data_IF_151560073949
#
_entry.id   IF_151560073949
#
_cell.length_a   1.000
_cell.length_b   1.000
_cell.length_c   1.000
_cell.angle_alpha   90.00
_cell.angle_beta   90.00
_cell.angle_gamma   90.00
#
_symmetry.space_group_name_H-M   'P 1'
#
loop_
_entity.id
_entity.type
_entity.pdbx_description
1 polymer ?
#
# COMPACT_ATOMS: atom_id res chain seq x y z
N UNK A 1 1.70 25.69 -29.73
CA UNK A 1 0.79 25.72 -29.30
C UNK A 1 -0.40 25.79 -28.26
N UNK A 2 -1.26 26.33 -27.80
CA UNK A 2 -1.91 26.34 -26.53
C UNK A 2 -3.18 25.48 -26.76
N UNK A 3 -3.47 24.94 -26.02
CA UNK A 3 -4.47 23.68 -26.51
C UNK A 3 -5.53 24.17 -24.50
N UNK A 4 -6.94 24.12 -24.70
CA UNK A 4 -7.64 24.14 -23.72
C UNK A 4 -8.65 22.47 -24.24
N UNK A 5 -9.61 22.24 -22.88
CA UNK A 5 -10.55 21.21 -23.23
C UNK A 5 -11.02 21.06 -21.61
N UNK A 6 -12.10 20.40 -21.66
CA UNK A 6 -12.81 19.72 -20.21
C UNK A 6 -11.77 19.69 -19.31
N UNK A 7 -10.96 17.97 -19.64
CA UNK A 7 -10.27 17.11 -18.77
C UNK A 7 -8.99 18.54 -18.08
N UNK A 8 -8.32 18.91 -19.02
CA UNK A 8 -7.38 20.10 -18.84
C UNK A 8 -7.94 21.04 -17.68
N UNK A 9 -8.83 22.02 -18.31
CA UNK A 9 -9.26 22.53 -16.94
C UNK A 9 -9.68 22.28 -16.20
N UNK A 10 -9.80 20.86 -15.79
CA UNK A 10 -10.79 20.28 -14.29
C UNK A 10 -9.47 20.19 -13.58
N UNK A 11 -8.43 19.52 -14.15
CA UNK A 11 -6.94 18.83 -13.79
C UNK A 11 -6.47 20.30 -13.11
N UNK A 12 -6.16 20.82 -14.11
CA UNK A 12 -5.33 22.52 -13.83
C UNK A 12 -6.55 22.77 -12.45
N UNK A 13 -7.80 22.97 -12.52
CA UNK A 13 -8.48 23.70 -11.40
C UNK A 13 -8.00 22.56 -10.09
N UNK A 14 -8.09 21.36 -9.80
CA UNK A 14 -7.59 20.34 -8.99
C UNK A 14 -6.41 20.88 -8.40
N UNK A 15 -5.41 20.74 -9.48
CA UNK A 15 -3.63 20.95 -8.96
C UNK A 15 -3.70 22.78 -8.12
N UNK A 16 -4.42 24.12 -8.72
CA UNK A 16 -4.74 24.77 -8.41
C UNK A 16 -5.19 24.85 -6.38
N UNK A 17 -6.21 24.52 -6.24
CA UNK A 17 -6.83 24.03 -4.87
C UNK A 17 -5.97 23.43 -4.35
N UNK A 18 -5.32 22.69 -4.72
CA UNK A 18 -4.17 21.96 -3.85
C UNK A 18 -2.89 22.67 -3.70
N UNK A 19 -2.61 23.64 -4.38
CA UNK A 19 -1.53 24.43 -4.00
C UNK A 19 -2.10 25.63 -2.98
N UNK A 20 -2.90 26.06 -3.32
CA UNK A 20 -3.98 26.85 -2.21
C UNK A 20 -4.02 26.34 -0.78
N UNK A 21 -4.12 24.95 -0.73
CA UNK A 21 -4.16 24.49 0.44
C UNK A 21 -2.76 24.06 0.88
N UNK A 22 -1.71 24.14 0.43
CA UNK A 22 -0.47 24.26 0.66
C UNK A 22 0.01 25.74 0.72
N UNK A 23 -0.11 26.68 0.47
CA UNK A 23 -0.14 27.98 0.26
C UNK A 23 -0.88 28.57 2.02
N UNK A 24 -1.94 27.62 1.96
CA UNK A 24 -2.51 28.14 3.43
C UNK A 24 -2.34 27.09 4.62
N UNK A 25 -1.34 25.75 4.48
CA UNK A 25 -1.30 25.17 5.45
C UNK A 25 0.11 26.44 6.77
N UNK A 26 -0.47 25.66 7.73
CA UNK A 26 0.49 26.44 8.54
C UNK A 26 1.29 25.32 9.57
N UNK A 27 1.95 24.80 9.43
CA UNK A 27 3.16 24.03 10.25
C UNK A 27 2.93 23.93 11.92
N UNK A 28 2.87 22.91 12.29
CA UNK A 28 2.64 22.51 13.50
C UNK A 28 3.54 21.83 14.29
N UNK A 29 4.22 22.19 15.03
CA UNK A 29 5.53 21.80 15.86
C UNK A 29 4.67 20.28 17.10
N UNK A 30 5.43 18.79 16.76
CA UNK A 30 4.89 17.75 17.65
C UNK A 30 6.37 16.95 17.91
N UNK A 31 6.58 16.32 18.86
CA UNK A 31 6.89 15.42 19.09
C UNK A 31 6.64 14.10 19.43
N UNK A 32 7.51 13.02 18.97
CA UNK A 32 7.28 11.70 19.31
C UNK A 32 8.69 11.08 19.82
N UNK A 33 8.19 10.38 20.72
CA UNK A 33 9.27 9.96 22.24
C UNK A 33 9.00 8.59 22.23
N UNK A 34 10.36 7.56 21.54
CA UNK A 34 10.34 6.28 21.64
C UNK A 34 11.57 6.14 22.70
N UNK A 35 11.38 4.26 22.94
CA UNK A 35 12.07 4.05 23.83
C UNK A 35 12.15 2.89 23.04
N UNK A 36 14.16 2.61 22.98
CA UNK A 36 14.45 1.08 22.19
C UNK A 36 14.48 0.10 24.02
N UNK A 37 14.00 -0.74 23.83
CA UNK A 37 13.54 -1.80 24.75
C UNK A 37 14.63 -2.65 24.79
N UNK A 38 14.92 -3.72 25.68
CA UNK A 38 15.34 -5.53 26.07
C UNK A 38 14.35 -5.80 26.69
N UNK A 39 13.66 -6.91 26.08
CA UNK A 39 13.35 -7.96 26.91
C UNK A 39 14.10 -9.09 27.26
N UNK A 40 14.41 -9.64 28.12
CA UNK A 40 14.63 -10.92 28.76
C UNK A 40 13.30 -11.93 28.69
N UNK A 41 13.83 -12.47 27.94
CA UNK A 41 12.48 -13.96 27.73
C UNK A 41 13.14 -15.32 28.74
N UNK A 42 12.42 -16.22 29.17
CA UNK A 42 12.49 -17.28 30.05
C UNK A 42 13.89 -17.80 29.43
N UNK A 43 13.74 -17.97 28.24
CA UNK A 43 15.35 -19.19 27.75
C UNK A 43 16.32 -18.01 27.38
N UNK A 44 16.74 -17.16 27.90
CA UNK A 44 17.92 -16.57 27.57
C UNK A 44 18.23 -15.44 26.17
N UNK A 45 16.99 -15.51 25.47
CA UNK A 45 16.71 -15.06 24.05
C UNK A 45 16.43 -13.37 24.55
N UNK A 46 17.14 -12.71 23.76
CA UNK A 46 17.37 -11.12 23.93
C UNK A 46 16.35 -11.00 22.98
N UNK A 47 15.23 -10.06 23.24
CA UNK A 47 14.41 -9.83 22.33
C UNK A 47 14.35 -7.89 22.20
N UNK A 48 15.21 -7.45 21.30
CA UNK A 48 15.08 -6.09 21.22
C UNK A 48 13.98 -5.55 20.48
N UNK A 49 13.05 -4.30 21.08
CA UNK A 49 12.03 -3.87 20.17
C UNK A 49 11.76 -2.70 20.60
N UNK A 50 11.46 -1.72 19.61
CA UNK A 50 10.96 -0.09 20.04
C UNK A 50 9.56 0.37 20.41
N UNK A 51 9.16 0.65 21.47
CA UNK A 51 8.32 0.92 21.95
C UNK A 51 8.09 2.63 21.91
N UNK A 52 6.67 3.18 21.30
CA UNK A 52 6.25 4.73 21.20
C UNK A 52 5.33 5.15 22.70
N UNK A 53 6.28 6.44 22.79
CA UNK A 53 4.13 6.67 23.72
C UNK A 53 3.33 6.93 23.09
N UNK A 54 2.58 6.22 23.81
CA UNK A 54 1.32 6.49 23.33
C UNK A 54 0.32 7.30 24.00
N UNK A 55 -0.12 7.39 25.30
CA UNK A 55 -0.69 8.10 26.55
C UNK A 55 0.42 8.27 27.22
N UNK A 56 -0.34 9.21 28.29
CA UNK A 56 0.25 10.28 29.45
C UNK A 56 -0.95 9.99 30.36
N UNK A 57 -0.70 9.71 31.57
CA UNK A 57 -1.73 10.13 32.32
C UNK A 57 -2.92 9.43 31.97
N UNK A 58 -3.12 8.55 31.12
CA UNK A 58 -4.42 7.97 30.46
C UNK A 58 -5.07 8.55 29.30
N UNK A 59 -4.38 9.83 28.66
CA UNK A 59 -4.60 10.44 27.70
C UNK A 59 -3.94 10.36 26.70
N UNK A 60 -4.38 10.56 25.42
CA UNK A 60 -3.40 10.95 24.24
C UNK A 60 -2.35 11.14 24.39
N UNK A 61 -0.87 10.88 24.39
CA UNK A 61 0.13 12.06 24.53
C UNK A 61 0.38 12.90 23.40
N UNK A 62 0.29 14.37 23.49
CA UNK A 62 0.48 15.55 22.68
C UNK A 62 1.61 16.15 23.10
N UNK A 63 2.83 16.41 22.12
CA UNK A 63 3.97 16.83 23.30
C UNK A 63 3.98 17.80 22.18
N UNK A 64 3.62 19.18 22.73
CA UNK A 64 3.89 20.46 21.65
C UNK A 64 5.42 21.15 21.49
N UNK A 65 6.27 20.65 22.52
CA UNK A 65 7.69 21.71 22.31
C UNK A 65 8.70 20.86 22.96
N UNK A 66 9.57 21.00 22.61
CA UNK A 66 10.95 20.33 23.74
C UNK A 66 11.17 20.22 24.92
N UNK A 67 10.78 21.47 25.78
CA UNK A 67 10.52 21.43 26.97
C UNK A 67 9.63 20.45 27.71
N UNK A 68 8.55 19.70 27.04
CA UNK A 68 7.44 19.02 27.36
C UNK A 68 7.83 17.70 27.46
N UNK A 69 8.82 17.69 25.70
CA UNK A 69 9.55 15.91 25.34
C UNK A 69 10.50 15.83 26.38
N UNK A 70 11.54 16.67 26.98
CA UNK A 70 12.59 16.50 27.64
C UNK A 70 11.66 15.84 29.27
N UNK A 71 10.34 16.96 29.71
CA UNK A 71 10.13 16.58 31.05
C UNK A 71 9.52 15.26 31.30
N UNK A 72 8.77 14.81 29.58
CA UNK A 72 8.44 13.13 29.54
C UNK A 72 9.90 11.94 29.45
N UNK A 73 10.59 12.49 28.81
CA UNK A 73 12.09 11.53 29.21
C UNK A 73 12.38 11.18 29.97
N UNK A 74 12.61 12.33 31.07
CA UNK A 74 13.06 12.18 32.51
C UNK A 74 12.19 11.49 33.35
N UNK A 75 11.17 11.58 32.87
CA UNK A 75 9.79 10.78 33.75
C UNK A 75 9.98 9.26 33.11
N UNK A 76 10.07 9.28 32.17
CA UNK A 76 10.17 7.36 31.76
C UNK A 76 11.83 7.01 31.97
N UNK A 77 12.40 7.75 31.73
CA UNK A 77 13.56 7.43 32.29
C UNK A 77 13.82 6.66 33.64
N UNK A 78 13.47 7.32 34.12
CA UNK A 78 13.06 6.59 36.14
C UNK A 78 11.98 5.48 36.44
N UNK A 79 11.22 5.51 35.15
CA UNK A 79 10.10 4.13 35.14
C UNK A 79 10.94 3.10 34.86
N UNK A 80 10.31 2.17 35.70
CA UNK A 80 10.22 0.84 35.40
C UNK A 80 9.07 0.07 34.11
N UNK A 81 9.60 -0.31 33.10
CA UNK A 81 8.67 -0.94 32.00
C UNK A 81 8.52 -2.20 32.91
N UNK A 82 7.00 -2.75 32.23
CA UNK A 82 6.16 -3.91 32.18
C UNK A 82 5.42 -3.98 31.10
N UNK A 83 5.30 -5.21 30.11
CA UNK A 83 4.43 -5.33 29.45
C UNK A 83 3.03 -5.88 30.12
N UNK A 84 2.46 -5.04 30.13
CA UNK A 84 0.62 -5.05 30.79
C UNK A 84 -0.27 -5.76 29.92
N UNK A 85 -0.31 -5.49 28.59
CA UNK A 85 -0.78 -7.24 27.95
C UNK A 85 -0.22 -7.45 26.24
N UNK A 86 -0.75 -7.97 25.76
CA UNK A 86 -0.33 -8.20 24.60
C UNK A 86 -1.82 -9.21 23.74
N UNK A 87 -1.77 -8.47 22.82
CA UNK A 87 -3.32 -8.55 21.93
C UNK A 87 -3.22 -9.36 20.53
N UNK A 88 -3.22 -10.70 20.29
CA UNK A 88 -2.69 -10.76 19.20
C UNK A 88 -3.94 -10.62 18.49
N UNK A 89 -3.87 -10.98 17.09
CA UNK A 89 -4.57 -10.73 15.98
C UNK A 89 -4.33 -11.05 14.92
N UNK A 90 -5.19 -11.81 13.95
CA UNK A 90 -4.95 -12.28 12.78
C UNK A 90 -5.49 -10.83 12.18
N UNK A 91 -4.93 -10.79 10.78
CA UNK A 91 -4.68 -9.87 9.74
C UNK A 91 -5.43 -10.26 8.58
N UNK A 92 -5.96 -11.07 7.73
CA UNK A 92 -6.19 -11.01 6.53
C UNK A 92 -6.17 -10.11 5.69
N UNK A 93 -5.49 -10.36 4.30
CA UNK A 93 -4.78 -9.79 3.45
C UNK A 93 -5.70 -10.45 2.21
N UNK A 94 -6.98 -9.51 1.90
CA UNK A 94 -7.10 -9.69 0.22
C UNK A 94 -6.39 -9.21 -0.55
N UNK A 95 -6.36 -10.39 -1.72
CA UNK A 95 -5.43 -10.01 -3.52
C UNK A 95 -6.25 -8.69 -3.64
N UNK A 96 -5.40 -7.87 -4.29
CA UNK A 96 -5.86 -6.98 -5.13
C UNK A 96 -6.85 -7.30 -6.43
N UNK A 97 -8.02 -6.14 -6.53
CA UNK A 97 -8.43 -6.63 -8.27
C UNK A 97 -7.44 -6.69 -9.37
N UNK A 98 -7.85 -7.30 -10.38
CA UNK A 98 -7.31 -7.10 -11.63
C UNK A 98 -7.06 -5.48 -11.99
N UNK A 99 -6.09 -5.17 -12.77
CA UNK A 99 -5.52 -3.88 -13.13
C UNK A 99 -6.78 -3.57 -14.06
N UNK A 100 -7.14 -2.31 -13.62
CA UNK A 100 -7.50 -1.03 -14.63
C UNK A 100 -6.48 -0.70 -15.31
N UNK A 101 -6.94 0.11 -16.68
CA UNK A 101 -5.96 1.19 -16.72
C UNK A 101 -4.95 2.21 -16.18
N UNK A 102 -5.63 2.91 -14.91
CA UNK A 102 -5.40 3.62 -14.45
C UNK A 102 -4.31 2.65 -13.04
N UNK A 103 -5.06 1.64 -12.42
CA UNK A 103 -3.73 1.11 -11.30
C UNK A 103 -3.00 0.67 -11.93
N UNK A 104 -2.94 -0.02 -13.37
CA UNK A 104 -1.89 -0.40 -13.83
C UNK A 104 -0.66 0.77 -14.10
N UNK A 105 -1.14 2.03 -14.73
CA UNK A 105 -0.05 3.14 -14.57
C UNK A 105 0.53 3.33 -13.23
N UNK A 106 -0.08 3.45 -12.16
CA UNK A 106 0.73 3.75 -11.22
C UNK A 106 0.94 3.18 -10.22
N UNK A 107 0.60 1.31 -10.34
CA UNK A 107 1.91 0.47 -9.77
C UNK A 107 3.27 0.37 -10.83
N UNK A 108 3.10 0.28 -12.02
CA UNK A 108 3.92 0.23 -13.00
C UNK A 108 5.00 1.98 -12.70
N UNK A 109 4.25 2.84 -12.45
CA UNK A 109 4.98 4.04 -11.98
C UNK A 109 5.65 3.46 -10.27
N UNK A 110 4.98 3.29 -9.37
CA UNK A 110 5.62 2.81 -8.16
C UNK A 110 6.72 1.73 -8.45
N UNK A 111 6.47 0.61 -8.81
CA UNK A 111 7.67 -0.50 -8.86
C UNK A 111 8.65 -0.57 -9.71
N UNK A 112 7.97 0.36 -11.50
CA UNK A 112 9.09 0.12 -12.26
C UNK A 112 9.75 1.63 -12.59
N UNK A 113 9.36 2.51 -12.16
CA UNK A 113 9.68 3.90 -12.73
C UNK A 113 9.23 4.30 -13.86
N UNK A 114 8.35 3.37 -14.65
CA UNK A 114 7.51 4.03 -16.30
C UNK A 114 6.97 5.46 -15.73
N UNK A 115 6.96 6.02 -17.32
CA UNK A 115 5.69 7.01 -17.09
C UNK A 115 4.74 6.32 -17.75
N UNK A 116 3.51 6.98 -17.74
CA UNK A 116 2.25 6.69 -18.30
C UNK A 116 2.30 6.36 -20.18
N UNK A 117 2.60 7.01 -20.52
CA UNK A 117 3.56 7.02 -22.14
C UNK A 117 4.04 5.60 -22.27
N UNK A 118 4.93 5.38 -21.49
CA UNK A 118 5.82 3.84 -21.51
C UNK A 118 5.19 2.63 -21.15
N UNK A 119 4.60 2.78 -19.98
CA UNK A 119 3.20 1.97 -19.32
C UNK A 119 2.72 1.62 -20.60
N UNK A 120 2.23 2.89 -21.26
CA UNK A 120 0.74 2.49 -22.07
C UNK A 120 1.25 1.47 -23.49
N UNK A 121 2.72 1.57 -23.78
CA UNK A 121 3.20 1.30 -24.96
C UNK A 121 3.77 -0.09 -24.37
N UNK A 122 4.13 -0.21 -23.86
CA UNK A 122 4.43 -1.82 -23.11
C UNK A 122 3.11 -2.76 -22.92
N UNK A 123 2.37 -2.75 -22.55
CA UNK A 123 1.11 -2.82 -22.61
C UNK A 123 0.28 -3.68 -23.86
N UNK A 124 0.41 -1.71 -24.52
CA UNK A 124 -0.13 -2.10 -26.19
C UNK A 124 0.64 -3.31 -27.08
N UNK A 125 1.73 -3.81 -26.22
CA UNK A 125 3.56 -4.77 -27.11
C UNK A 125 2.41 -5.93 -26.79
N UNK A 126 2.49 -5.89 -24.76
CA UNK A 126 1.52 -7.15 -24.36
C UNK A 126 0.36 -7.89 -24.93
N UNK A 127 -0.38 -7.14 -25.44
CA UNK A 127 -1.89 -6.92 -26.30
C UNK A 127 -2.07 -7.77 -27.54
N UNK A 128 -1.24 -6.78 -28.04
CA UNK A 128 -0.86 -7.33 -29.72
C UNK A 128 -0.18 -9.20 -29.50
N UNK A 129 0.53 -8.83 -28.87
CA UNK A 129 1.78 -10.35 -28.86
C UNK A 129 3.10 -9.88 -28.86
N UNK A 130 3.34 -11.30 -28.11
CA UNK A 130 5.10 -10.82 -27.99
C UNK A 130 5.26 -12.51 -28.73
N UNK A 131 6.26 -12.77 -28.89
CA UNK A 131 6.91 -13.70 -29.40
C UNK A 131 7.45 -14.68 -28.23
N UNK A 132 6.65 -16.00 -28.02
CA UNK A 132 7.06 -16.63 -27.27
C UNK A 132 7.58 -17.83 -27.25
N UNK A 133 8.59 -18.30 -26.75
CA UNK A 133 9.78 -19.33 -27.15
C UNK A 133 9.13 -21.16 -27.17
N UNK A 134 8.79 -21.38 -28.29
CA UNK A 134 8.28 -22.99 -28.48
C UNK A 134 6.80 -22.21 -28.82
N UNK A 135 5.81 -21.51 -28.72
CA UNK A 135 4.33 -21.38 -28.87
C UNK A 135 3.72 -20.14 -29.65
N UNK A 136 5.09 -19.53 -30.30
CA UNK A 136 4.86 -18.07 -30.99
C UNK A 136 4.48 -16.81 -30.87
N UNK A 137 3.59 -16.10 -31.69
CA UNK A 137 3.13 -14.54 -31.28
C UNK A 137 1.89 -14.78 -30.49
N UNK A 138 1.72 -14.56 -29.21
CA UNK A 138 0.75 -14.63 -28.11
C UNK A 138 0.62 -13.12 -27.71
N UNK A 139 -0.64 -12.77 -27.41
CA UNK A 139 -1.55 -11.80 -26.65
C UNK A 139 -1.39 -12.39 -24.62
N UNK A 140 -0.59 -11.84 -24.05
CA UNK A 140 -0.81 -12.08 -22.87
C UNK A 140 -1.51 -11.29 -21.71
N UNK A 141 -1.93 -10.22 -22.24
CA UNK A 141 -3.21 -9.17 -20.98
C UNK A 141 -4.00 -9.07 -22.50
N UNK A 142 -5.15 -9.08 -21.55
CA UNK A 142 -6.25 -8.58 -21.98
C UNK A 142 -6.37 -7.00 -22.44
N UNK A 143 -7.72 -6.57 -23.13
CA UNK A 143 -7.58 -5.52 -23.35
C UNK A 143 -7.68 -4.25 -22.33
N UNK A 144 -7.16 -2.98 -22.61
CA UNK A 144 -5.87 -2.51 -21.72
C UNK A 144 -6.55 -1.34 -21.46
N UNK A 145 -7.55 -1.01 -22.19
CA UNK A 145 -8.10 0.28 -22.06
C UNK A 145 -10.08 0.12 -21.66
N UNK A 146 -9.92 -0.19 -20.54
CA UNK A 146 -11.13 -0.89 -19.91
C UNK A 146 -10.99 -0.52 -18.19
N UNK A 147 -11.86 0.13 -17.75
CA UNK A 147 -12.39 0.43 -15.83
C UNK A 147 -12.91 -0.67 -15.27
N UNK A 148 -13.09 -2.07 -16.03
CA UNK A 148 -13.42 -3.16 -15.14
C UNK A 148 -12.43 -3.85 -15.04
N UNK A 149 -12.50 -4.62 -14.07
CA UNK A 149 -12.34 -5.69 -13.03
C UNK A 149 -12.42 -7.03 -13.11
N UNK A 150 -13.68 -6.95 -14.10
CA UNK A 150 -13.99 -8.58 -14.63
C UNK A 150 -13.22 -9.18 -15.13
N UNK A 151 -13.01 -10.31 -15.17
CA UNK A 151 -12.34 -11.91 -15.20
C UNK A 151 -13.89 -12.42 -16.24
N UNK A 152 -13.13 -12.72 -17.34
CA UNK A 152 -14.02 -13.87 -18.18
C UNK A 152 -14.62 -14.85 -17.64
N UNK A 153 -15.72 -16.13 -17.33
CA UNK A 153 -15.90 -17.35 -16.67
C UNK A 153 -15.19 -18.19 -17.58
N UNK A 154 -14.58 -18.01 -18.64
CA UNK A 154 -14.08 -18.72 -19.21
C UNK A 154 -12.12 -18.54 -18.38
N UNK A 155 -11.54 -18.02 -18.62
CA UNK A 155 -10.18 -17.54 -17.69
C UNK A 155 -10.55 -17.72 -16.17
N UNK A 156 -11.53 -17.52 -15.68
CA UNK A 156 -11.41 -18.02 -14.32
C UNK A 156 -12.07 -19.36 -14.03
N UNK A 157 -12.25 -20.05 -14.71
CA UNK A 157 -12.63 -21.91 -14.64
C UNK A 157 -11.21 -22.24 -15.04
N UNK A 158 -10.48 -21.58 -16.22
CA UNK A 158 -9.01 -22.21 -16.39
C UNK A 158 -8.33 -21.84 -14.97
N UNK A 159 -8.16 -20.90 -14.37
CA UNK A 159 -7.61 -20.87 -12.88
C UNK A 159 -8.08 -21.49 -11.63
N UNK A 160 -9.27 -21.71 -11.78
CA UNK A 160 -9.88 -22.68 -11.14
C UNK A 160 -9.49 -24.25 -10.74
N UNK A 161 -8.73 -24.40 -11.49
CA UNK A 161 -8.64 -26.00 -12.48
C UNK A 161 -6.90 -25.86 -12.54
N UNK A 162 -6.04 -24.69 -12.38
CA UNK A 162 -4.58 -24.28 -12.25
C UNK A 162 -4.32 -24.04 -11.02
N UNK A 163 -5.20 -23.62 -10.19
CA UNK A 163 -4.28 -23.36 -9.09
C UNK A 163 -4.25 -24.42 -8.02
N UNK A 164 -5.50 -25.36 -8.44
CA UNK A 164 -5.24 -26.86 -7.02
C UNK A 164 -3.90 -27.50 -7.80
N UNK A 165 -3.98 -27.44 -8.29
CA UNK A 165 -2.68 -28.32 -9.41
C UNK A 165 -1.45 -27.89 -9.28
N UNK A 166 -1.34 -26.53 -9.37
CA UNK A 166 0.10 -26.01 -9.41
C UNK A 166 0.64 -25.74 -8.00
N UNK A 167 -0.47 -25.02 -7.29
CA UNK A 167 -0.10 -24.47 -5.98
C UNK A 167 -0.98 -25.03 -4.87
N UNK A 168 -1.19 -26.22 -4.67
CA UNK A 168 -2.39 -26.89 -3.62
C UNK A 168 -3.95 -26.03 -3.77
N UNK A 169 -4.56 -27.08 -3.28
CA UNK A 169 -6.51 -26.90 -2.56
C UNK A 169 -6.69 -25.51 -1.91
N UNK A 170 -5.73 -25.59 -0.87
CA UNK A 170 -6.00 -24.56 0.17
C UNK A 170 -5.55 -23.03 -0.28
N UNK A 171 -5.01 -23.08 -1.41
CA UNK A 171 -4.96 -21.50 -2.26
C UNK A 171 -6.08 -21.16 -3.36
N UNK A 172 -6.87 -21.83 -3.34
CA UNK A 172 -8.38 -21.60 -4.15
C UNK A 172 -9.80 -21.48 -2.87
N UNK A 173 -10.18 -20.32 -3.11
CA UNK A 173 -11.24 -19.80 -1.86
C UNK A 173 -12.40 -20.62 -2.87
N UNK A 174 -13.29 -21.01 -1.71
CA UNK A 174 -14.20 -21.65 -2.30
C UNK A 174 -15.24 -20.84 -3.00
N UNK A 175 -15.24 -19.64 -2.97
CA UNK A 175 -16.47 -18.44 -4.07
C UNK A 175 -14.99 -17.74 -4.67
N UNK A 176 -15.05 -16.74 -6.08
CA UNK A 176 -14.27 -16.11 -6.34
C UNK A 176 -14.23 -14.89 -5.80
N UNK A 177 -13.73 -14.03 -5.64
CA UNK A 177 -13.58 -12.71 -4.86
C UNK A 177 -13.80 -12.21 -6.23
N UNK A 178 -15.26 -10.85 -5.96
CA UNK A 178 -15.31 -10.14 -6.36
C UNK A 178 -15.17 -8.42 -5.95
N UNK A 179 -14.80 -7.92 -7.15
CA UNK A 179 -14.46 -6.66 -6.99
C UNK A 179 -15.39 -5.84 -7.64
N UNK A 180 -15.57 -4.30 -6.67
CA UNK A 180 -16.24 -3.33 -7.22
C UNK A 180 -15.94 -2.03 -7.22
#
# INVERSE_FOLDING_TARGET
GLSAGRVQSVALRIICDREDEINAFIPEEYWEISAKLLAHQAHGRKLHFTARLATLDGQKAVIANAEEAQKAVERIQKAHFAVNSIKMSEKRKMPAAPFTTSSLQQEASRKLGFTTAKTMQVVQQLYEGIDLEGEGTQGIVSYIRTDSVRISDEALNALREYIPERFGSDYLPEKPNEYK
#
